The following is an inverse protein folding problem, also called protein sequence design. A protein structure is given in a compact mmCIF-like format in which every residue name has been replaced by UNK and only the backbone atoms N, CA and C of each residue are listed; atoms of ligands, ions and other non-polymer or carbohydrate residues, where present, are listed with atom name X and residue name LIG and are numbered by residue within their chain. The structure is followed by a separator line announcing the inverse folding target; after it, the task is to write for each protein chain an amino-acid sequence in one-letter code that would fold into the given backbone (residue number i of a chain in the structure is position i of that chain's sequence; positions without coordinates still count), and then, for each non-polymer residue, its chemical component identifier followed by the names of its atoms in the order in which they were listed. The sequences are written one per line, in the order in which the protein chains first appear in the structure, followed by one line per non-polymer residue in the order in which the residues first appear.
data_IF_660949260985
#
_entry.id   IF_660949260985
#
_cell.length_a   1.000
_cell.length_b   1.000
_cell.length_c   1.000
_cell.angle_alpha   90.00
_cell.angle_beta   90.00
_cell.angle_gamma   90.00
#
_symmetry.space_group_name_H-M   'P 1'
#
loop_
_entity.id
_entity.type
_entity.pdbx_description
1 polymer ?
#
# COMPACT_ATOMS: atom_id res chain seq x y z
N UNK A 1 40.96 -12.34 39.69
CA UNK A 1 41.81 -11.81 38.78
C UNK A 1 41.91 -13.00 38.17
N UNK A 2 41.66 -14.17 38.00
CA UNK A 2 42.38 -15.23 36.63
C UNK A 2 41.58 -15.18 35.49
N UNK A 3 39.75 -14.52 35.55
CA UNK A 3 38.80 -14.07 34.70
C UNK A 3 39.39 -13.01 33.62
N UNK A 4 39.97 -12.33 33.89
CA UNK A 4 40.43 -11.18 33.20
C UNK A 4 41.26 -11.33 32.40
N UNK A 5 42.83 -12.27 33.04
CA UNK A 5 43.36 -12.96 32.11
C UNK A 5 42.83 -13.81 30.62
N UNK A 6 41.63 -14.50 30.66
CA UNK A 6 41.11 -15.30 29.89
C UNK A 6 40.49 -14.55 28.42
N UNK A 7 39.94 -13.14 28.67
CA UNK A 7 39.62 -12.05 27.84
C UNK A 7 40.27 -11.24 27.33
N UNK A 8 41.57 -11.34 27.51
CA UNK A 8 42.65 -10.27 27.04
C UNK A 8 43.83 -11.35 25.90
N UNK A 9 43.33 -12.66 26.14
CA UNK A 9 43.92 -13.55 25.48
C UNK A 9 43.15 -14.11 24.06
N UNK A 10 41.66 -13.33 24.38
CA UNK A 10 40.89 -13.82 22.83
C UNK A 10 41.19 -12.85 22.69
N UNK A 11 41.36 -11.46 23.08
CA UNK A 11 41.04 -10.39 22.02
C UNK A 11 42.47 -10.47 21.07
N UNK A 12 43.54 -10.88 21.99
CA UNK A 12 44.56 -10.99 20.93
C UNK A 12 44.48 -12.12 19.92
N UNK A 13 44.66 -13.69 20.14
CA UNK A 13 44.17 -14.20 19.03
C UNK A 13 43.21 -14.00 18.04
N UNK A 14 41.96 -12.99 18.18
CA UNK A 14 41.16 -12.39 16.90
C UNK A 14 41.93 -11.18 16.06
N UNK A 15 42.94 -10.76 16.66
CA UNK A 15 43.51 -9.44 16.16
C UNK A 15 44.75 -9.93 15.40
N UNK A 16 44.82 -11.12 15.02
CA UNK A 16 46.34 -12.04 14.21
C UNK A 16 45.74 -12.24 13.26
N UNK A 17 44.54 -12.75 13.08
CA UNK A 17 43.60 -13.47 12.21
C UNK A 17 42.97 -12.98 10.71
N UNK A 18 43.16 -11.24 11.43
CA UNK A 18 42.83 -10.36 9.98
C UNK A 18 43.85 -9.51 9.91
N UNK A 19 45.00 -9.77 10.18
CA UNK A 19 46.79 -8.82 9.27
C UNK A 19 46.72 -9.55 8.53
N UNK A 20 46.76 -11.03 8.36
CA UNK A 20 47.13 -11.92 7.04
C UNK A 20 46.30 -12.19 5.52
N UNK A 21 45.38 -11.02 5.59
CA UNK A 21 44.73 -10.89 3.75
C UNK A 21 45.11 -10.05 3.16
N UNK A 22 45.84 -9.07 3.94
CA UNK A 22 46.53 -7.68 3.13
C UNK A 22 47.95 -7.52 2.44
N UNK A 23 48.88 -8.75 2.73
CA UNK A 23 49.88 -9.05 2.15
C UNK A 23 50.24 -10.14 1.06
N UNK A 24 49.35 -10.12 0.33
CA UNK A 24 49.60 -10.82 -0.90
C UNK A 24 48.88 -10.67 -2.35
N UNK A 25 48.83 -9.37 -3.12
CA UNK A 25 48.44 -8.74 -4.46
C UNK A 25 49.31 -7.58 -4.39
N UNK A 26 50.62 -7.96 -4.93
CA UNK A 26 51.43 -7.05 -5.92
C UNK A 26 52.27 -7.87 -6.37
N UNK A 27 52.25 -7.68 -7.78
CA UNK A 27 53.57 -8.23 -9.01
C UNK A 27 52.25 -9.47 -9.52
N UNK A 28 51.91 -9.09 -10.80
CA UNK A 28 52.11 -9.66 -12.32
C UNK A 28 51.59 -9.31 -13.09
N UNK A 29 52.41 -8.23 -14.11
CA UNK A 29 52.22 -8.15 -15.09
C UNK A 29 52.20 -9.23 -16.22
N UNK A 30 50.77 -9.24 -17.15
CA UNK A 30 50.95 -9.95 -18.14
C UNK A 30 48.93 -10.57 -18.92
N UNK A 31 48.99 -9.79 -19.99
CA UNK A 31 48.11 -10.44 -20.84
C UNK A 31 47.51 -10.01 -21.45
N UNK A 32 46.69 -8.70 -22.14
CA UNK A 32 45.54 -8.31 -22.94
C UNK A 32 44.79 -9.46 -23.17
N UNK A 33 44.01 -10.09 -22.87
CA UNK A 33 42.89 -10.81 -23.37
C UNK A 33 41.39 -9.86 -23.55
N UNK A 34 40.76 -9.69 -24.70
CA UNK A 34 39.74 -9.10 -24.81
C UNK A 34 38.28 -9.01 -23.97
N UNK A 35 37.38 -8.24 -23.64
CA UNK A 35 36.47 -8.41 -22.84
C UNK A 35 35.01 -9.43 -23.74
N UNK A 36 35.17 -10.32 -22.77
CA UNK A 36 33.94 -11.19 -23.38
C UNK A 36 32.90 -10.53 -22.99
N UNK A 37 31.78 -10.42 -23.93
CA UNK A 37 30.38 -9.85 -23.61
C UNK A 37 29.60 -10.05 -22.27
N UNK A 38 29.29 -9.68 -21.59
CA UNK A 38 28.75 -10.06 -20.15
C UNK A 38 27.52 -11.08 -20.33
N UNK A 39 27.42 -11.92 -19.31
CA UNK A 39 26.49 -13.10 -19.38
C UNK A 39 25.29 -12.44 -19.47
N UNK A 40 24.14 -12.80 -20.65
CA UNK A 40 22.61 -12.73 -20.62
C UNK A 40 22.03 -13.27 -19.51
N UNK A 41 21.86 -12.00 -18.60
CA UNK A 41 21.07 -11.86 -17.15
C UNK A 41 19.88 -12.75 -17.52
N UNK A 42 19.30 -13.76 -16.44
CA UNK A 42 18.00 -13.61 -16.05
C UNK A 42 16.84 -12.97 -16.40
N UNK A 43 16.61 -12.75 -17.42
CA UNK A 43 15.03 -11.53 -17.44
C UNK A 43 14.23 -11.84 -16.07
N UNK A 44 14.30 -11.01 -15.75
CA UNK A 44 12.72 -11.04 -14.29
C UNK A 44 11.97 -10.85 -15.22
N UNK A 45 10.66 -11.90 -14.72
CA UNK A 45 9.15 -12.06 -15.36
C UNK A 45 9.08 -10.70 -15.73
N UNK A 46 8.19 -10.23 -16.77
CA UNK A 46 7.90 -9.32 -17.11
C UNK A 46 6.99 -8.61 -16.16
N UNK A 47 6.62 -7.25 -16.46
CA UNK A 47 5.41 -7.07 -15.26
C UNK A 47 4.18 -7.13 -14.93
N UNK A 48 4.00 -7.67 -14.11
CA UNK A 48 2.84 -8.51 -14.26
C UNK A 48 1.81 -7.28 -13.95
N UNK A 49 1.78 -7.41 -15.03
CA UNK A 49 0.04 -6.73 -15.39
C UNK A 49 -0.02 -6.76 -16.92
N UNK A 50 -0.45 -7.52 -17.51
CA UNK A 50 -0.59 -7.60 -19.35
C UNK A 50 -2.01 -6.75 -19.06
N UNK A 51 -1.89 -5.26 -19.80
CA UNK A 51 -2.74 -4.68 -20.42
C UNK A 51 -2.91 -5.63 -21.44
N UNK A 52 -4.56 -5.50 -22.00
CA UNK A 52 -4.95 -6.51 -22.91
C UNK A 52 -4.83 -5.86 -24.00
N UNK A 53 -3.17 -6.87 -25.04
CA UNK A 53 -2.33 -6.52 -25.88
C UNK A 53 -3.12 -6.00 -26.96
N UNK A 54 -3.45 -4.78 -27.20
CA UNK A 54 -4.34 -4.76 -28.54
C UNK A 54 -6.06 -4.40 -28.33
N UNK A 55 -6.72 -3.62 -29.17
CA UNK A 55 -7.77 -3.66 -29.38
C UNK A 55 -8.46 -5.00 -30.10
N UNK A 56 -7.77 -6.27 -30.05
CA UNK A 56 -8.16 -7.48 -30.30
C UNK A 56 -8.61 -8.32 -30.05
N UNK A 57 -8.23 -8.47 -28.60
CA UNK A 57 -8.32 -9.90 -27.97
C UNK A 57 -9.16 -9.64 -26.24
N UNK A 58 -9.89 -8.37 -26.30
CA UNK A 58 -10.85 -8.28 -25.27
C UNK A 58 -11.63 -9.72 -26.07
N UNK A 59 -11.80 -10.45 -25.40
CA UNK A 59 -13.26 -11.46 -24.99
C UNK A 59 -14.62 -10.75 -25.27
N UNK A 60 -15.13 -9.70 -25.66
CA UNK A 60 -16.19 -9.37 -25.48
C UNK A 60 -17.76 -10.13 -25.61
N UNK A 61 -17.23 -11.06 -24.33
CA UNK A 61 -18.55 -11.65 -23.89
C UNK A 61 -19.63 -10.30 -24.07
N UNK A 62 -20.33 -10.18 -25.29
CA UNK A 62 -21.82 -9.62 -25.33
C UNK A 62 -22.06 -8.61 -24.46
N UNK A 63 -21.62 -7.39 -23.74
CA UNK A 63 -21.99 -6.87 -22.65
C UNK A 63 -23.24 -6.12 -23.15
N UNK A 64 -24.24 -6.54 -23.07
CA UNK A 64 -25.57 -5.89 -23.15
C UNK A 64 -25.94 -4.83 -22.16
N UNK A 65 -25.54 -3.60 -22.48
CA UNK A 65 -25.90 -2.72 -21.78
C UNK A 65 -27.23 -2.70 -21.02
N UNK A 66 -27.60 -2.69 -19.97
CA UNK A 66 -29.03 -2.92 -19.41
C UNK A 66 -29.27 -1.27 -19.64
N UNK A 67 -30.80 -1.19 -19.57
CA UNK A 67 -31.72 0.19 -19.75
C UNK A 67 -30.99 1.10 -18.21
N UNK A 68 -30.52 2.14 -19.19
CA UNK A 68 -29.97 2.98 -17.86
C UNK A 68 -31.79 3.71 -17.81
N UNK A 69 -32.16 3.89 -16.28
CA UNK A 69 -33.31 4.06 -15.91
C UNK A 69 -33.14 5.34 -14.93
N UNK A 70 -33.08 6.75 -15.55
CA UNK A 70 -33.60 7.76 -14.61
C UNK A 70 -32.59 7.96 -13.42
N UNK A 71 -31.82 8.58 -13.19
CA UNK A 71 -31.28 9.58 -12.26
C UNK A 71 -30.23 10.63 -12.91
N UNK A 72 -30.53 11.97 -12.71
CA UNK A 72 -29.73 12.76 -13.30
C UNK A 72 -28.34 13.10 -12.74
N UNK A 73 -27.61 12.26 -12.54
CA UNK A 73 -26.01 13.19 -11.92
C UNK A 73 -24.98 11.56 -12.68
N UNK A 74 -24.01 12.73 -13.69
CA UNK A 74 -23.03 12.19 -14.16
C UNK A 74 -22.66 10.78 -13.30
N UNK A 75 -23.07 9.92 -14.13
CA UNK A 75 -22.59 8.34 -14.60
C UNK A 75 -21.60 8.53 -14.76
N UNK A 76 -20.60 7.85 -14.40
CA UNK A 76 -19.32 7.47 -14.90
C UNK A 76 -18.92 6.63 -15.60
N UNK A 77 -20.26 6.35 -16.52
CA UNK A 77 -20.34 5.14 -17.28
C UNK A 77 -19.47 5.66 -18.80
N UNK A 78 -17.81 5.03 -18.72
CA UNK A 78 -17.06 5.24 -19.33
C UNK A 78 -15.43 4.89 -19.02
N UNK A 79 -15.40 4.65 -17.42
CA UNK A 79 -14.22 4.34 -17.24
C UNK A 79 -13.85 3.19 -16.26
N UNK A 80 -12.39 2.64 -16.41
CA UNK A 80 -12.34 1.60 -15.59
C UNK A 80 -11.35 1.55 -14.93
N UNK A 81 -11.29 1.05 -13.92
CA UNK A 81 -10.49 0.99 -13.00
C UNK A 81 -9.41 0.02 -13.23
N UNK A 82 -8.12 0.16 -13.38
CA UNK A 82 -7.21 -0.85 -13.12
C UNK A 82 -6.06 -0.34 -12.21
N UNK A 83 -5.32 -1.27 -11.88
CA UNK A 83 -4.03 -0.98 -11.00
C UNK A 83 -2.72 -1.56 -11.99
N UNK A 84 -1.41 -1.01 -11.22
CA UNK A 84 0.08 -1.66 -11.80
C UNK A 84 0.79 -1.34 -10.72
N UNK A 85 1.58 -2.78 -10.57
CA UNK A 85 2.15 -2.92 -9.34
C UNK A 85 4.05 -2.58 -9.64
N UNK A 86 4.60 -2.04 -9.37
CA UNK A 86 6.14 -1.87 -9.58
C UNK A 86 6.71 -2.68 -8.42
N UNK A 87 6.53 -3.81 -8.38
CA UNK A 87 8.01 -4.44 -7.42
C UNK A 87 9.24 -4.23 -7.80
N UNK A 88 10.30 -4.07 -6.86
CA UNK A 88 11.66 -3.75 -7.17
C UNK A 88 12.77 -4.57 -7.24
N UNK A 89 13.00 -4.32 -8.76
CA UNK A 89 14.07 -5.82 -9.30
C UNK A 89 15.03 -5.91 -8.40
N UNK A 90 15.67 -7.21 -8.70
CA UNK A 90 17.35 -7.49 -7.96
C UNK A 90 18.10 -6.86 -9.06
N UNK A 91 18.94 -5.86 -8.72
CA UNK A 91 20.30 -5.37 -9.36
C UNK A 91 21.45 -6.40 -9.01
N UNK A 92 21.94 -6.68 -8.01
CA UNK A 92 23.04 -7.93 -7.81
C UNK A 92 22.70 -8.84 -6.69
N UNK A 93 22.79 -9.74 -7.33
CA UNK A 93 22.84 -11.36 -6.30
C UNK A 93 24.50 -10.99 -6.13
N UNK A 94 24.63 -10.93 -4.10
CA UNK A 94 25.83 -10.71 -3.86
C UNK A 94 25.93 -12.04 -2.61
N UNK A 95 26.46 -12.42 -2.27
CA UNK A 95 26.89 -13.81 -1.45
C UNK A 95 25.85 -13.54 -0.06
N UNK A 96 26.33 -12.65 0.52
CA UNK A 96 25.60 -11.96 1.77
C UNK A 96 24.33 -10.96 1.67
N UNK A 97 23.52 -11.29 0.32
CA UNK A 97 22.46 -10.51 -0.09
C UNK A 97 22.13 -10.17 -0.78
N UNK A 98 20.83 -9.47 -1.80
CA UNK A 98 20.64 -9.37 -2.88
C UNK A 98 20.48 -8.02 -2.81
N UNK A 99 20.78 -6.79 -3.37
CA UNK A 99 20.60 -5.92 -3.65
C UNK A 99 20.08 -5.45 -4.60
N UNK A 100 18.82 -4.44 -4.04
CA UNK A 100 17.28 -4.51 -4.88
C UNK A 100 17.23 -2.99 -5.36
N UNK A 101 16.18 -2.44 -6.74
CA UNK A 101 15.92 -1.52 -6.84
C UNK A 101 15.57 -0.18 -5.68
N UNK A 102 15.98 0.89 -5.56
CA UNK A 102 15.49 2.01 -4.10
C UNK A 102 14.06 2.40 -5.03
N UNK A 103 13.24 3.05 -3.81
CA UNK A 103 11.99 3.16 -3.87
C UNK A 103 12.35 4.56 -4.99
N UNK A 104 13.00 5.25 -5.24
CA UNK A 104 13.28 6.42 -6.74
C UNK A 104 13.09 5.86 -7.97
N UNK A 105 13.92 4.85 -7.80
CA UNK A 105 13.70 4.03 -9.29
C UNK A 105 12.45 3.54 -9.60
N UNK A 106 11.90 3.14 -8.53
CA UNK A 106 10.00 2.46 -8.40
C UNK A 106 9.59 3.61 -9.52
N UNK A 107 9.83 4.94 -8.88
CA UNK A 107 8.73 6.35 -9.32
C UNK A 107 9.54 6.30 -10.86
N UNK A 108 10.48 6.62 -11.00
CA UNK A 108 10.83 6.68 -12.54
C UNK A 108 10.21 5.35 -13.41
N UNK A 109 10.02 4.43 -12.73
CA UNK A 109 9.33 3.82 -13.86
C UNK A 109 7.87 3.43 -13.60
N UNK A 110 7.58 4.37 -12.82
CA UNK A 110 6.09 4.68 -12.81
C UNK A 110 6.01 5.45 -13.79
N UNK A 111 6.74 6.53 -14.07
CA UNK A 111 6.64 8.08 -14.57
C UNK A 111 6.71 7.19 -16.56
N UNK A 112 8.01 6.28 -16.91
CA UNK A 112 8.00 5.25 -18.11
C UNK A 112 6.81 5.25 -18.23
N UNK A 113 6.11 4.29 -17.51
CA UNK A 113 5.04 3.59 -17.73
C UNK A 113 4.05 4.45 -17.91
N UNK A 114 3.68 5.44 -17.52
CA UNK A 114 2.18 6.81 -17.59
C UNK A 114 2.36 7.09 -19.09
N UNK A 115 3.86 7.39 -19.16
CA UNK A 115 4.21 8.21 -20.85
C UNK A 115 3.56 7.23 -21.76
N UNK A 116 4.19 5.80 -21.80
CA UNK A 116 3.83 4.91 -22.73
C UNK A 116 2.11 4.70 -22.73
N UNK A 117 1.42 4.73 -21.67
CA UNK A 117 -0.04 4.75 -21.91
C UNK A 117 -0.98 5.54 -21.23
N UNK A 118 -0.30 6.48 -22.53
CA UNK A 118 -1.43 7.72 -22.56
C UNK A 118 -2.89 7.68 -22.99
N UNK A 119 -4.03 8.49 -22.18
CA UNK A 119 -5.48 8.17 -21.82
C UNK A 119 -5.56 7.37 -20.57
N UNK A 120 -4.35 7.13 -19.50
CA UNK A 120 -4.90 6.58 -18.24
C UNK A 120 -5.21 7.86 -16.79
N UNK A 121 -5.87 7.70 -16.30
CA UNK A 121 -5.84 9.40 -15.32
C UNK A 121 -5.17 8.06 -14.34
N UNK A 122 -4.41 8.87 -13.76
CA UNK A 122 -3.78 8.77 -11.92
C UNK A 122 -5.06 8.76 -10.85
N UNK A 123 -5.35 8.27 -10.18
CA UNK A 123 -6.45 7.73 -9.25
C UNK A 123 -5.64 8.12 -7.95
N UNK A 124 -4.53 7.30 -7.64
CA UNK A 124 -3.96 7.09 -6.40
C UNK A 124 -2.43 6.93 -6.60
N UNK A 125 -1.52 6.51 -5.51
CA UNK A 125 -0.45 5.90 -5.66
C UNK A 125 -0.36 4.86 -4.17
N UNK A 126 -0.02 4.14 -3.73
CA UNK A 126 0.14 3.83 -2.22
C UNK A 126 1.18 2.28 -2.42
N UNK A 127 2.03 2.28 -0.94
CA UNK A 127 3.06 1.19 -0.96
C UNK A 127 2.74 0.36 -0.63
N UNK A 128 3.05 -0.65 -1.23
CA UNK A 128 2.75 -1.89 -1.11
C UNK A 128 3.60 -2.84 -0.65
N UNK A 129 3.67 -3.60 0.86
CA UNK A 129 4.58 -4.18 0.70
C UNK A 129 4.23 -6.32 1.05
N UNK A 130 5.04 -6.77 -0.16
CA UNK A 130 4.55 -8.08 -0.07
C UNK A 130 5.92 -8.43 0.92
N UNK A 131 5.28 -9.84 1.30
CA UNK A 131 6.04 -11.14 1.95
C UNK A 131 6.41 -12.49 1.74
N UNK A 132 7.53 -12.77 1.68
CA UNK A 132 7.52 -14.16 0.75
C UNK A 132 8.92 -15.41 2.10
N UNK A 133 9.15 -16.53 1.76
CA UNK A 133 10.01 -17.21 2.38
C UNK A 133 11.05 -16.84 1.48
N UNK A 134 11.00 -16.30 -0.23
CA UNK A 134 12.33 -16.15 -1.22
C UNK A 134 11.87 -15.32 -1.41
N UNK A 135 12.28 -14.35 -2.05
CA UNK A 135 12.04 -13.34 -2.97
C UNK A 135 11.89 -13.69 -4.11
N UNK A 136 12.23 -14.68 -4.95
CA UNK A 136 11.76 -15.27 -6.18
C UNK A 136 10.58 -15.56 -6.10
N UNK A 137 9.56 -15.81 -4.90
CA UNK A 137 8.30 -16.24 -4.64
C UNK A 137 7.47 -15.06 -3.95
N UNK A 138 8.14 -13.50 -4.19
CA UNK A 138 6.76 -12.61 -4.33
C UNK A 138 6.40 -12.29 -5.85
N UNK A 139 5.04 -12.50 -5.18
CA UNK A 139 3.61 -12.52 -6.49
C UNK A 139 3.16 -11.48 -6.12
N UNK A 140 3.30 -10.37 -6.79
CA UNK A 140 2.73 -8.89 -6.97
C UNK A 140 0.75 -9.04 -6.81
N UNK A 141 0.35 -10.13 -8.06
CA UNK A 141 -1.21 -10.36 -7.46
C UNK A 141 -1.44 -10.99 -6.64
N UNK A 142 -0.48 -11.82 -5.85
CA UNK A 142 -1.29 -12.09 -4.58
C UNK A 142 -2.37 -11.84 -3.69
N UNK A 143 -3.23 -11.95 -3.24
CA UNK A 143 -4.38 -11.21 -2.33
C UNK A 143 -4.05 -11.62 -0.91
N UNK A 144 -3.27 -12.42 -0.30
CA UNK A 144 -2.74 -12.98 0.77
C UNK A 144 -1.08 -13.01 0.75
N UNK A 145 -0.98 -12.31 1.69
CA UNK A 145 0.40 -12.73 2.77
C UNK A 145 0.57 -13.91 3.40
N UNK A 146 2.00 -14.26 2.65
CA UNK A 146 2.97 -15.59 3.49
C UNK A 146 3.59 -14.85 4.37
N UNK A 147 3.58 -14.98 5.84
CA UNK A 147 4.26 -14.45 6.95
C UNK A 147 5.77 -15.05 6.72
N UNK A 148 6.90 -14.57 6.37
CA UNK A 148 8.12 -13.99 5.74
C UNK A 148 9.05 -13.40 6.51
N UNK A 149 10.21 -13.95 6.74
CA UNK A 149 11.00 -13.11 7.26
C UNK A 149 11.31 -11.99 5.85
N UNK A 150 11.10 -12.46 4.48
CA UNK A 150 11.70 -11.33 3.85
C UNK A 150 10.41 -10.55 3.29
N UNK A 151 10.47 -9.24 3.45
CA UNK A 151 9.82 -8.18 2.85
C UNK A 151 10.30 -7.52 1.88
N UNK A 152 9.83 -7.26 0.35
CA UNK A 152 9.87 -6.44 -0.42
C UNK A 152 8.54 -5.28 -0.41
N UNK A 153 9.18 -4.09 -0.02
CA UNK A 153 8.42 -2.84 -1.01
C UNK A 153 8.54 -2.39 -1.94
N UNK A 154 7.10 -2.25 -2.85
CA UNK A 154 7.15 -1.69 -4.03
C UNK A 154 5.88 -0.34 -4.23
N UNK A 155 5.73 0.01 -5.07
CA UNK A 155 4.87 1.28 -5.43
C UNK A 155 3.41 0.46 -6.17
N UNK A 156 2.26 0.85 -5.91
CA UNK A 156 1.21 0.39 -6.56
C UNK A 156 0.24 1.58 -6.79
N UNK A 157 -0.06 1.65 -8.25
CA UNK A 157 -0.54 2.65 -8.79
C UNK A 157 -1.72 2.74 -8.82
N UNK A 158 -2.99 3.53 -8.66
CA UNK A 158 -4.35 3.32 -9.46
C UNK A 158 -4.89 4.18 -9.94
N UNK A 159 -5.37 3.64 -11.59
CA UNK A 159 -5.72 4.64 -12.37
C UNK A 159 -7.02 4.05 -13.43
N UNK A 160 -7.65 5.24 -13.69
CA UNK A 160 -8.53 5.04 -14.44
C UNK A 160 -8.60 4.88 -16.31
N UNK A 161 -9.12 4.22 -16.95
CA UNK A 161 -8.56 4.32 -18.11
C UNK A 161 -10.12 4.32 -19.09
N UNK A 162 -10.33 4.83 -20.19
CA UNK A 162 -11.65 5.30 -20.82
C UNK A 162 -11.56 4.11 -21.45
N UNK A 163 -13.11 3.67 -21.56
CA UNK A 163 -13.87 2.34 -22.12
C UNK A 163 -13.97 2.85 -23.69
N UNK A 164 -13.97 4.48 -23.80
CA UNK A 164 -14.51 4.74 -25.38
C UNK A 164 -13.09 6.18 -25.01
N UNK A 165 -11.99 5.87 -25.96
CA UNK A 165 -11.18 7.14 -25.95
C UNK A 165 -11.62 8.35 -25.88
N UNK A 166 -11.61 9.47 -25.15
CA UNK A 166 -11.92 10.53 -25.73
C UNK A 166 -10.58 11.39 -26.71
N UNK A 167 -10.76 12.03 -27.72
CA UNK A 167 -9.61 12.54 -28.18
C UNK A 167 -9.17 13.34 -28.00
N UNK A 168 -9.57 14.33 -26.88
CA UNK A 168 -9.04 15.57 -26.19
C UNK A 168 -8.22 14.92 -24.71
N UNK A 169 -8.62 13.73 -24.10
CA UNK A 169 -7.76 13.91 -23.49
C UNK A 169 -6.14 12.95 -23.66
N UNK A 170 -5.86 13.04 -24.62
CA UNK A 170 -4.11 12.51 -24.85
C UNK A 170 -3.36 13.12 -24.78
N UNK A 171 -3.22 14.58 -24.33
CA UNK A 171 -2.10 15.58 -23.99
C UNK A 171 -2.30 15.81 -22.80
N UNK A 172 -2.66 15.24 -21.82
CA UNK A 172 -1.76 15.59 -20.23
C UNK A 172 -0.93 14.43 -19.89
N UNK A 173 0.43 15.31 -20.39
CA UNK A 173 1.71 14.50 -19.73
C UNK A 173 1.26 14.66 -18.55
N UNK A 174 1.66 13.61 -17.58
CA UNK A 174 1.28 13.15 -16.26
C UNK A 174 2.85 12.69 -15.77
N UNK A 175 3.68 13.75 -14.86
CA UNK A 175 4.37 13.00 -14.41
C UNK A 175 4.63 13.02 -12.62
N UNK A 176 4.66 12.05 -12.09
CA UNK A 176 4.89 11.83 -11.17
C UNK A 176 5.79 12.00 -9.81
N UNK A 177 5.87 12.74 -9.04
CA UNK A 177 7.01 13.08 -7.87
C UNK A 177 6.67 12.60 -7.06
N UNK A 178 7.63 12.07 -6.26
CA UNK A 178 7.65 11.43 -4.50
C UNK A 178 8.37 12.46 -3.71
N UNK A 179 8.24 12.36 -2.71
CA UNK A 179 9.12 12.95 -1.07
C UNK A 179 8.58 12.23 0.07
N UNK A 180 9.50 11.51 0.47
CA UNK A 180 9.08 11.05 1.77
C UNK A 180 10.09 11.72 3.04
N UNK A 181 9.38 12.08 3.92
CA UNK A 181 9.83 12.76 5.05
C UNK A 181 9.82 11.91 6.41
N UNK A 182 11.03 11.55 7.19
CA UNK A 182 11.41 11.23 8.03
C UNK A 182 10.80 11.91 9.00
N UNK A 183 10.26 10.90 10.40
CA UNK A 183 10.33 11.82 11.63
C UNK A 183 11.44 11.75 12.46
N UNK A 184 11.83 13.32 13.14
CA UNK A 184 12.86 13.66 13.99
C UNK A 184 12.69 12.81 14.96
N UNK A 185 13.63 12.07 16.21
CA UNK A 185 13.19 11.81 17.86
C UNK A 185 12.07 12.25 18.29
N UNK A 186 10.94 11.90 19.40
CA UNK A 186 9.97 12.47 19.43
C UNK A 186 9.17 13.28 18.75
N UNK A 187 9.38 13.19 17.32
CA UNK A 187 8.37 14.16 16.86
C UNK A 187 7.33 13.47 16.76
N UNK A 188 5.67 14.64 17.02
CA UNK A 188 4.59 14.20 16.77
C UNK A 188 4.16 13.85 15.16
N UNK A 189 3.23 13.10 14.96
CA UNK A 189 2.40 13.40 13.41
C UNK A 189 2.33 14.92 13.10
N UNK A 190 1.46 15.36 14.28
CA UNK A 190 1.07 16.78 13.49
C UNK A 190 2.85 17.93 13.19
N UNK A 191 3.60 17.45 14.32
CA UNK A 191 4.55 18.40 14.02
C UNK A 191 5.46 18.11 12.69
N UNK A 192 5.74 16.37 12.66
CA UNK A 192 6.13 16.23 10.88
C UNK A 192 5.46 16.71 9.71
N UNK A 193 4.11 16.65 10.23
CA UNK A 193 3.53 16.93 8.56
C UNK A 193 3.49 18.74 8.32
N UNK A 194 3.61 19.85 9.80
CA UNK A 194 3.80 20.84 9.70
C UNK A 194 5.14 20.86 8.63
N UNK A 195 6.39 20.45 9.06
CA UNK A 195 7.78 20.64 8.44
C UNK A 195 7.64 19.67 6.93
N UNK A 196 6.62 18.94 6.87
CA UNK A 196 6.16 18.65 5.16
C UNK A 196 5.61 19.80 4.57
N UNK A 197 4.75 20.17 5.24
CA UNK A 197 4.45 21.86 4.29
C UNK A 197 5.33 22.82 4.18
N UNK A 198 6.17 23.02 5.43
CA UNK A 198 7.12 23.70 4.87
C UNK A 198 8.43 23.36 3.98
N UNK A 199 8.37 22.28 3.97
CA UNK A 199 9.82 21.75 2.76
C UNK A 199 8.95 22.10 1.71
N UNK A 200 7.78 21.74 1.52
CA UNK A 200 7.16 22.14 0.12
C UNK A 200 7.12 22.84 -0.60
N UNK A 201 6.25 23.92 0.20
CA UNK A 201 6.42 25.65 0.46
C UNK A 201 8.00 25.83 -0.51
N UNK A 202 9.26 25.63 0.34
CA UNK A 202 10.26 25.99 0.08
C UNK A 202 11.20 25.30 -1.32
N UNK A 203 10.25 24.07 -1.44
CA UNK A 203 11.20 23.88 -2.45
C UNK A 203 10.36 24.01 -3.80
N UNK A 204 9.06 24.55 -3.77
CA UNK A 204 8.26 25.34 -4.59
C UNK A 204 8.08 23.97 -5.97
N UNK A 205 7.40 22.57 -5.52
CA UNK A 205 7.67 22.20 -6.45
C UNK A 205 6.07 21.64 -6.95
N UNK A 206 6.12 22.30 -8.66
CA UNK A 206 4.98 22.69 -9.25
C UNK A 206 4.40 21.19 -9.36
N UNK A 207 2.87 21.45 -9.58
CA UNK A 207 1.74 20.40 -9.52
C UNK A 207 1.02 20.53 -8.58
N UNK A 208 -0.09 19.17 -8.50
CA UNK A 208 -1.37 18.86 -7.43
C UNK A 208 -0.75 17.48 -6.89
N UNK A 209 -0.83 17.81 -5.31
CA UNK A 209 -0.62 16.73 -4.19
C UNK A 209 -1.94 15.56 -5.01
N UNK A 210 -1.49 14.59 -5.52
CA UNK A 210 -2.36 12.90 -6.07
C UNK A 210 -2.46 12.45 -4.45
N UNK A 211 -1.77 12.43 -3.61
CA UNK A 211 -2.20 11.57 -2.51
C UNK A 211 -1.29 11.43 -1.62
N UNK A 212 -1.49 11.25 -0.41
CA UNK A 212 -0.54 11.83 1.09
C UNK A 212 -0.53 10.18 1.92
N UNK A 213 0.77 9.44 2.16
CA UNK A 213 0.78 8.32 2.69
C UNK A 213 1.49 8.70 4.07
N UNK A 214 0.90 7.59 4.98
CA UNK A 214 1.62 7.69 6.36
C UNK A 214 2.30 6.10 6.18
N UNK A 215 3.79 5.93 5.67
CA UNK A 215 4.24 4.65 5.55
C UNK A 215 4.48 4.13 6.67
N UNK A 216 4.79 3.06 7.39
CA UNK A 216 5.39 2.36 8.66
C UNK A 216 7.10 1.90 7.92
N UNK A 217 8.00 2.08 8.43
CA UNK A 217 9.35 2.11 8.02
C UNK A 217 9.94 1.23 9.30
N UNK A 218 10.41 -0.10 9.29
CA UNK A 218 10.94 -0.90 9.97
C UNK A 218 12.99 -0.84 10.36
N UNK A 219 13.03 0.08 11.13
CA UNK A 219 14.44 -0.44 11.64
C UNK A 219 14.82 -1.40 12.61
N UNK A 220 16.13 -2.28 11.92
CA UNK A 220 16.29 -3.50 13.19
C UNK A 220 17.23 -2.62 13.82
N UNK A 221 17.44 -1.99 14.29
CA UNK A 221 18.05 -1.12 15.34
C UNK A 221 16.63 -0.80 16.75
N UNK A 222 17.47 -1.37 17.67
CA UNK A 222 16.53 -1.42 19.02
C UNK A 222 16.33 0.00 18.86
N UNK A 223 17.17 0.95 19.09
CA UNK A 223 17.10 2.59 19.28
C UNK A 223 16.75 3.31 17.75
N UNK A 224 16.24 4.48 17.42
CA UNK A 224 16.32 4.79 16.69
C UNK A 224 17.29 5.95 16.44
N UNK A 225 18.25 5.77 15.62
CA UNK A 225 19.24 6.93 15.30
C UNK A 225 18.75 7.32 14.05
N UNK A 226 18.37 9.06 13.99
CA UNK A 226 18.48 9.82 12.93
C UNK A 226 19.45 9.21 11.98
N UNK A 227 18.75 8.79 10.56
CA UNK A 227 19.78 8.53 9.62
C UNK A 227 19.72 7.00 9.45
N UNK A 228 19.29 6.22 10.51
CA UNK A 228 19.65 4.70 10.66
C UNK A 228 18.25 4.04 9.73
N UNK A 229 16.65 4.74 9.57
CA UNK A 229 16.05 4.18 8.42
C UNK A 229 16.47 5.10 7.02
N UNK A 230 16.57 4.47 5.94
CA UNK A 230 16.35 4.63 4.59
C UNK A 230 15.14 4.40 3.81
N UNK A 231 14.10 5.84 4.12
CA UNK A 231 12.87 5.71 3.31
C UNK A 231 12.69 5.40 1.60
N UNK A 232 13.87 4.67 1.03
CA UNK A 232 14.13 4.55 -0.45
C UNK A 232 14.93 2.75 -0.41
N UNK A 233 14.92 2.41 0.79
CA UNK A 233 14.94 1.31 1.29
C UNK A 233 13.79 0.22 0.74
N UNK A 234 13.64 -0.59 -0.61
CA UNK A 234 12.62 -1.38 -0.74
C UNK A 234 12.43 -3.11 -0.38
N UNK A 235 13.41 -3.48 0.81
CA UNK A 235 14.08 -4.42 0.66
C UNK A 235 14.08 -4.42 2.38
N UNK A 236 13.54 -5.25 3.30
CA UNK A 236 14.52 -5.63 4.45
C UNK A 236 14.00 -7.13 4.90
N UNK A 237 15.00 -7.16 5.59
CA UNK A 237 14.80 -8.97 6.72
C UNK A 237 14.92 -8.25 7.91
N UNK A 238 14.01 -9.24 8.63
CA UNK A 238 14.12 -9.18 9.87
C UNK A 238 13.15 -9.32 10.97
N UNK A 239 12.81 -9.85 11.76
CA UNK A 239 12.23 -9.75 12.98
C UNK A 239 11.19 -8.61 13.41
N UNK A 240 10.08 -8.61 12.79
CA UNK A 240 9.37 -7.23 13.34
C UNK A 240 8.87 -6.96 14.47
N UNK A 241 9.06 -8.29 15.56
CA UNK A 241 8.56 -8.11 17.02
C UNK A 241 9.12 -7.27 17.55
N UNK A 242 10.34 -6.95 17.31
CA UNK A 242 11.26 -5.76 18.33
C UNK A 242 11.79 -4.64 17.05
N UNK A 243 11.55 -4.61 16.20
CA UNK A 243 11.73 -3.29 15.78
C UNK A 243 11.44 -1.85 15.63
N UNK A 244 12.03 -1.01 15.74
CA UNK A 244 12.00 0.58 16.18
C UNK A 244 10.98 0.84 14.41
N UNK A 245 9.53 1.13 15.11
CA UNK A 245 8.81 1.68 13.42
C UNK A 245 8.73 3.16 13.88
N UNK A 246 8.99 4.22 12.11
CA UNK A 246 8.94 5.62 12.42
C UNK A 246 7.92 5.55 10.69
N UNK A 247 6.94 6.34 11.87
CA UNK A 247 5.75 6.68 10.48
C UNK A 247 6.17 7.69 9.93
N UNK A 248 6.76 7.72 8.55
CA UNK A 248 7.02 8.70 7.59
C UNK A 248 5.84 9.44 6.74
N UNK A 249 5.73 10.11 6.66
CA UNK A 249 5.20 11.08 5.70
C UNK A 249 5.77 10.77 3.77
N UNK A 250 4.95 10.19 3.02
CA UNK A 250 5.09 10.35 1.28
C UNK A 250 4.25 10.68 0.87
N UNK A 251 4.39 11.92 -0.18
CA UNK A 251 3.57 12.87 -1.02
C UNK A 251 3.73 12.41 -2.26
N UNK A 252 3.00 12.26 -2.85
CA UNK A 252 2.71 12.18 -4.17
C UNK A 252 1.86 13.45 -4.94
N UNK A 253 2.97 13.93 -5.94
CA UNK A 253 2.27 15.05 -6.65
C UNK A 253 2.66 14.61 -7.83
N UNK A 254 1.42 15.50 -8.85
CA UNK A 254 1.58 15.07 -10.49
C UNK A 254 1.54 16.53 -10.82
N UNK A 255 2.47 16.77 -11.57
CA UNK A 255 2.78 17.88 -12.52
C UNK A 255 1.98 17.73 -14.00
N UNK A 256 1.43 18.60 -13.92
CA UNK A 256 0.39 18.98 -14.88
C UNK A 256 0.51 20.26 -15.57
N UNK A 257 1.74 20.95 -15.36
CA UNK A 257 2.25 22.37 -15.59
C UNK A 257 1.08 23.81 -15.05
N UNK A 258 0.41 23.47 -14.17
CA UNK A 258 -0.13 24.23 -13.26
C UNK A 258 0.64 24.07 -11.93
N UNK A 259 1.06 25.60 -11.54
CA UNK A 259 1.73 25.39 -10.19
C UNK A 259 0.25 25.48 -8.66
N UNK A 260 0.01 24.62 -8.32
CA UNK A 260 -0.88 24.71 -6.96
C UNK A 260 0.24 24.72 -5.82
N UNK A 261 0.02 25.70 -5.59
CA UNK A 261 0.56 25.63 -3.78
C UNK A 261 -0.56 25.34 -2.59
N UNK A 262 -0.28 24.06 -2.16
CA UNK A 262 -1.16 23.26 -1.62
C UNK A 262 -0.60 22.94 -0.03
N UNK A 263 -1.37 22.81 1.01
CA UNK A 263 -1.24 23.13 2.42
C UNK A 263 -1.62 21.68 2.68
N UNK A 264 -1.16 20.86 3.14
CA UNK A 264 -1.63 19.59 3.42
C UNK A 264 -2.21 19.30 4.86
N UNK A 265 -3.69 19.08 5.39
CA UNK A 265 -4.32 18.82 6.69
C UNK A 265 -4.58 16.91 6.89
N UNK A 266 -4.77 17.00 7.71
CA UNK A 266 -5.22 15.41 8.07
C UNK A 266 -6.35 15.39 9.31
N UNK A 267 -7.21 14.56 9.31
CA UNK A 267 -7.90 14.45 10.45
C UNK A 267 -7.77 13.10 10.58
N UNK A 268 -7.97 12.20 12.37
CA UNK A 268 -7.65 11.37 12.48
C UNK A 268 -9.15 10.45 13.62
N UNK A 269 -9.86 9.44 13.09
CA UNK A 269 -11.02 8.59 13.59
C UNK A 269 -10.32 7.79 14.05
N UNK A 270 -10.36 7.47 15.21
CA UNK A 270 -9.62 6.37 16.43
C UNK A 270 -10.83 6.13 16.69
N UNK A 271 -11.16 4.44 16.26
CA UNK A 271 -11.96 3.67 17.39
C UNK A 271 -12.44 3.90 19.04
N UNK A 272 -13.03 4.72 19.61
CA UNK A 272 -13.76 4.68 20.93
C UNK A 272 -13.76 3.88 21.58
N UNK A 273 -13.70 3.53 23.06
CA UNK A 273 -14.13 1.93 23.19
C UNK A 273 -15.84 2.13 23.82
N UNK A 274 -16.18 1.19 23.45
CA UNK A 274 -17.49 0.87 23.20
C UNK A 274 -18.24 -0.56 23.41
N UNK A 275 -18.60 -0.96 24.64
CA UNK A 275 -18.81 -1.97 25.11
C UNK A 275 -20.11 -2.97 23.89
N UNK A 276 -20.23 -2.44 23.55
CA UNK A 276 -21.38 -3.23 22.09
C UNK A 276 -20.38 -3.59 21.26
N UNK A 277 -19.18 -3.83 21.41
CA UNK A 277 -18.59 -4.63 20.48
C UNK A 277 -17.60 -5.70 21.26
N UNK A 278 -18.39 -6.31 22.08
CA UNK A 278 -17.30 -7.54 22.48
C UNK A 278 -16.62 -7.86 21.85
N UNK A 279 -16.73 -8.49 20.79
CA UNK A 279 -15.84 -9.41 19.59
C UNK A 279 -15.02 -8.59 18.95
N UNK A 280 -15.12 -6.84 18.97
CA UNK A 280 -13.94 -6.29 18.97
C UNK A 280 -13.48 -5.55 20.05
N UNK A 281 -13.42 -6.66 21.28
CA UNK A 281 -12.33 -6.22 22.89
C UNK A 281 -13.28 -4.64 22.98
N UNK A 282 -14.07 -4.53 22.93
CA UNK A 282 -15.24 -3.36 22.81
C UNK A 282 -14.60 -1.71 22.50
N UNK A 283 -14.02 -2.31 21.12
CA UNK A 283 -13.61 -0.81 19.81
C UNK A 283 -14.49 -0.65 19.15
N UNK A 284 -14.87 0.15 18.49
CA UNK A 284 -16.04 0.88 17.78
C UNK A 284 -15.70 -0.19 16.36
N UNK A 285 -16.12 -0.92 15.56
CA UNK A 285 -15.94 -1.19 14.23
C UNK A 285 -15.57 -0.38 13.23
N UNK A 286 -14.90 -0.79 12.04
CA UNK A 286 -14.58 -0.01 10.96
C UNK A 286 -15.83 1.16 10.20
N UNK A 287 -16.86 0.16 9.97
CA UNK A 287 -18.26 1.26 9.49
C UNK A 287 -18.34 2.14 10.18
N UNK A 288 -18.07 2.35 11.68
CA UNK A 288 -19.01 3.18 12.57
C UNK A 288 -17.59 4.68 12.82
N UNK A 289 -16.35 3.87 12.67
CA UNK A 289 -15.08 4.82 12.12
C UNK A 289 -15.47 6.02 11.32
N UNK A 290 -16.30 4.92 10.03
CA UNK A 290 -15.82 5.72 8.55
C UNK A 290 -16.93 6.51 8.48
N UNK A 291 -18.52 6.28 9.27
CA UNK A 291 -19.44 7.01 9.66
C UNK A 291 -18.62 8.81 10.43
N UNK A 292 -18.14 8.14 11.26
CA UNK A 292 -18.03 9.47 11.77
C UNK A 292 -16.55 10.34 10.83
N UNK A 293 -15.97 9.77 10.14
CA UNK A 293 -14.94 10.22 8.92
C UNK A 293 -16.24 10.76 7.83
N UNK A 294 -16.96 10.42 7.23
CA UNK A 294 -18.25 10.89 6.90
C UNK A 294 -18.69 12.12 7.06
N UNK A 295 -19.22 11.76 8.23
CA UNK A 295 -20.04 13.11 8.80
C UNK A 295 -18.78 14.33 9.24
N UNK A 296 -18.24 13.97 9.40
CA UNK A 296 -16.61 15.13 9.53
C UNK A 296 -16.47 15.57 8.22
N UNK A 297 -16.51 14.84 7.40
CA UNK A 297 -16.00 15.36 5.63
C UNK A 297 -17.16 15.99 4.81
N UNK A 298 -18.54 15.69 5.44
CA UNK A 298 -19.66 16.56 4.94
C UNK A 298 -19.48 18.16 5.36
N UNK A 299 -19.09 18.37 6.32
CA UNK A 299 -19.14 19.60 7.07
C UNK A 299 -17.75 20.39 6.78
N UNK A 300 -16.80 20.03 5.64
CA UNK A 300 -15.57 20.93 5.59
C UNK A 300 -16.09 21.54 4.22
N UNK A 301 -15.69 22.70 4.36
CA UNK A 301 -15.77 22.80 2.86
C UNK A 301 -14.36 24.10 2.79
N UNK A 302 -14.25 24.26 1.90
CA UNK A 302 -12.74 24.87 0.92
C UNK A 302 -11.49 24.25 1.37
N UNK A 303 -11.59 22.63 1.29
CA UNK A 303 -10.98 21.98 1.57
C UNK A 303 -10.59 20.75 0.06
N UNK A 304 -10.06 20.55 -0.58
CA UNK A 304 -10.08 19.35 -1.23
C UNK A 304 -9.41 17.94 -0.60
N UNK A 305 -10.24 16.94 -0.59
CA UNK A 305 -9.97 15.35 -0.34
C UNK A 305 -8.86 15.09 -1.10
N UNK A 306 -7.81 14.39 -0.48
CA UNK A 306 -7.02 13.51 -1.45
C UNK A 306 -6.90 12.17 -1.16
N UNK A 307 -7.40 11.36 -0.41
CA UNK A 307 -7.34 10.15 0.17
C UNK A 307 -7.33 9.88 1.45
N UNK A 308 -8.37 8.73 1.72
CA UNK A 308 -8.46 8.03 2.64
C UNK A 308 -7.45 7.03 2.96
N UNK A 309 -7.14 6.65 4.61
CA UNK A 309 -6.25 5.35 4.81
C UNK A 309 -6.44 4.92 5.60
N UNK A 310 -6.37 3.79 5.97
CA UNK A 310 -6.78 3.13 7.35
C UNK A 310 -4.99 2.88 7.62
N UNK A 311 -4.61 2.98 8.86
CA UNK A 311 -3.56 2.97 9.73
C UNK A 311 -3.55 2.05 11.00
N UNK A 312 -2.54 1.14 10.76
CA UNK A 312 -2.64 0.24 12.40
C UNK A 312 -1.89 0.69 12.75
N UNK A 313 -2.13 1.10 13.99
CA UNK A 313 -1.22 1.70 15.27
C UNK A 313 -0.99 1.44 16.54
N UNK A 314 -0.08 1.71 17.09
CA UNK A 314 0.52 0.88 18.44
C UNK A 314 -0.20 1.41 19.35
N UNK A 315 -1.60 0.99 20.09
CA UNK A 315 -2.21 1.35 21.27
C UNK A 315 -1.84 0.77 22.42
N UNK A 316 -1.45 2.08 23.51
CA UNK A 316 -1.53 2.05 24.66
C UNK A 316 -2.33 2.59 25.44
N UNK A 317 -3.02 2.08 26.24
CA UNK A 317 -4.17 2.38 26.94
C UNK A 317 -3.98 3.46 28.25
N UNK A 318 -3.40 4.54 27.45
CA UNK A 318 -2.81 6.01 27.61
C UNK A 318 -3.77 7.08 27.25
N UNK A 319 -4.67 7.89 27.29
CA UNK A 319 -5.65 8.43 26.94
C UNK A 319 -4.71 9.77 27.25
N UNK A 320 -4.76 11.05 26.28
CA UNK A 320 -4.71 10.62 24.59
C UNK A 320 -3.90 9.95 24.01
N UNK A 321 -4.90 9.62 22.96
CA UNK A 321 -3.94 8.82 21.83
C UNK A 321 -2.76 9.27 21.14
N UNK A 322 -1.84 8.20 21.59
CA UNK A 322 -0.07 8.63 20.87
C UNK A 322 -0.13 8.59 19.31
N UNK A 323 0.24 10.46 19.19
CA UNK A 323 0.99 10.93 17.80
C UNK A 323 2.08 10.78 17.56
N UNK A 324 2.84 9.96 18.52
CA UNK A 324 4.09 9.84 18.47
C UNK A 324 4.44 9.24 17.06
N UNK A 325 5.39 9.41 15.98
CA UNK A 325 5.70 8.86 14.64
C UNK A 325 6.69 7.78 14.99
N UNK A 326 7.63 7.52 16.16
CA UNK A 326 8.21 6.72 16.57
C UNK A 326 8.16 5.64 17.56
N UNK A 327 7.79 4.62 17.53
CA UNK A 327 7.75 3.12 18.36
C UNK A 327 8.28 2.04 18.49
N UNK A 328 8.98 1.61 19.71
CA UNK A 328 9.26 0.18 19.36
C UNK A 328 7.93 -1.05 19.45
N UNK A 329 7.61 -1.77 18.06
CA UNK A 329 6.88 -2.76 17.92
C UNK A 329 7.34 -3.72 18.97
N UNK A 330 6.24 -4.81 19.60
CA UNK A 330 6.47 -5.91 20.86
C UNK A 330 5.50 -6.70 20.28
N UNK A 331 5.63 -8.14 20.62
CA UNK A 331 4.75 -9.33 20.51
C UNK A 331 4.05 -8.93 21.31
N UNK A 332 3.66 -8.66 22.30
CA UNK A 332 2.49 -7.97 23.26
C UNK A 332 1.57 -6.82 23.02
N UNK A 333 2.22 -6.02 21.83
CA UNK A 333 1.32 -4.83 21.41
C UNK A 333 0.35 -5.24 20.75
N UNK A 334 -0.47 -4.02 21.79
CA UNK A 334 -1.95 -4.16 20.99
C UNK A 334 -1.74 -2.86 19.83
N UNK A 335 -2.84 -3.29 18.48
CA UNK A 335 -3.02 -2.02 17.61
C UNK A 335 -4.54 -1.87 17.22
N UNK A 336 -4.89 -0.57 17.27
CA UNK A 336 -6.15 -0.16 16.58
C UNK A 336 -6.04 0.59 15.24
N UNK A 337 -6.47 -0.14 13.88
CA UNK A 337 -7.24 0.08 12.89
C UNK A 337 -7.64 1.64 12.84
N UNK A 338 -7.09 2.70 12.90
CA UNK A 338 -7.80 3.98 12.65
C UNK A 338 -7.92 4.67 11.36
N UNK A 339 -8.68 5.32 10.97
CA UNK A 339 -8.94 5.91 9.53
C UNK A 339 -8.47 7.31 9.69
N UNK A 340 -7.41 7.84 8.61
CA UNK A 340 -7.29 8.81 8.30
C UNK A 340 -7.68 9.33 7.29
N UNK A 341 -8.02 11.05 6.84
CA UNK A 341 -8.45 11.75 5.96
C UNK A 341 -7.35 12.57 5.59
N UNK A 342 -6.67 12.68 4.45
CA UNK A 342 -6.12 13.55 3.96
C UNK A 342 -6.99 14.35 3.13
N UNK A 343 -6.59 16.31 3.51
CA UNK A 343 -6.97 16.64 2.57
C UNK A 343 -6.19 17.77 2.27
N UNK A 344 -5.84 19.16 1.73
CA UNK A 344 -5.35 19.84 1.10
C UNK A 344 -6.21 21.64 0.85
N UNK A 345 -5.56 22.52 1.49
CA UNK A 345 -5.83 23.84 1.16
C UNK A 345 -5.36 24.58 0.37
N UNK A 346 -5.68 24.93 -1.12
CA UNK A 346 -5.17 25.97 -1.50
C UNK A 346 -4.76 26.94 -1.03
N UNK A 347 -3.47 27.69 -1.19
CA UNK A 347 -3.33 29.37 -1.14
C UNK A 347 -3.34 30.24 -2.41
N UNK A 348 -4.64 30.01 -2.73
CA UNK A 348 -4.57 30.94 -4.20
C UNK A 348 -6.31 30.38 -4.15
N UNK A 349 -6.16 30.92 -5.98
CA UNK A 349 -7.82 30.47 -6.60
C UNK A 349 -8.53 29.28 -6.15
N UNK A 350 -9.75 30.12 -5.66
CA UNK A 350 -10.35 28.44 -5.16
C UNK A 350 -10.79 27.33 -6.39
N UNK A 351 -10.12 26.18 -6.72
CA UNK A 351 -10.60 25.48 -7.79
C UNK A 351 -12.62 25.22 -7.67
N UNK A 352 -13.26 25.20 -8.41
CA UNK A 352 -14.44 25.27 -8.39
C UNK A 352 -15.33 23.94 -7.92
N UNK A 353 -14.43 23.04 -8.56
CA UNK A 353 -14.06 21.84 -8.15
C UNK A 353 -14.34 21.53 -6.19
N UNK A 354 -13.64 22.34 -5.51
CA UNK A 354 -13.49 22.33 -4.03
C UNK A 354 -14.77 22.65 -3.62
N UNK A 355 -15.21 23.32 -4.27
CA UNK A 355 -16.90 23.89 -3.70
C UNK A 355 -17.64 22.91 -3.60
N UNK A 356 -17.54 21.61 -4.44
CA UNK A 356 -18.48 20.47 -4.54
C UNK A 356 -19.13 19.95 -2.89
N UNK A 357 -20.13 19.72 -2.17
CA UNK A 357 -20.03 18.89 -1.01
C UNK A 357 -19.81 17.23 -1.23
N UNK A 358 -18.11 17.31 -0.56
CA UNK A 358 -18.33 15.58 -0.63
C UNK A 358 -19.11 15.09 0.62
N UNK A 359 -19.15 13.93 0.09
CA UNK A 359 -20.00 12.81 0.97
C UNK A 359 -19.55 11.44 1.06
N UNK A 360 -18.71 11.28 1.77
CA UNK A 360 -17.82 9.87 1.82
C UNK A 360 -18.55 8.69 1.87
N UNK A 361 -18.83 7.69 1.37
CA UNK A 361 -18.91 6.26 1.52
C UNK A 361 -18.10 5.53 1.44
N UNK A 362 -17.98 4.31 1.51
CA UNK A 362 -17.19 3.04 1.75
C UNK A 362 -17.79 2.05 1.13
N UNK A 363 -16.81 1.28 0.30
CA UNK A 363 -16.69 -0.38 0.09
C UNK A 363 -15.43 -0.79 0.40
N UNK A 364 -15.45 -2.41 1.25
CA UNK A 364 -14.63 -3.09 1.25
C UNK A 364 -15.35 -4.17 0.17
N UNK A 365 -13.92 -5.01 -0.58
CA UNK A 365 -13.84 -6.13 -1.42
C UNK A 365 -12.83 -7.05 -0.76
N UNK A 366 -13.69 -8.20 -0.58
CA UNK A 366 -13.04 -9.07 0.04
C UNK A 366 -12.24 -10.36 -0.93
N UNK A 367 -10.92 -10.63 -1.10
CA UNK A 367 -10.71 -11.62 -1.93
C UNK A 367 -11.69 -12.69 -1.84
N UNK A 368 -12.46 -14.01 -2.37
CA UNK A 368 -13.52 -15.12 -2.65
C UNK A 368 -11.67 -16.14 -2.28
N UNK A 369 -12.50 -16.88 -1.17
CA UNK A 369 -11.54 -18.07 -1.21
C UNK A 369 -11.97 -19.25 -2.09
N UNK A 370 -10.60 -19.47 -3.27
CA UNK A 370 -11.08 -20.16 -4.51
C UNK A 370 -10.94 -21.72 -3.96
N UNK A 371 -10.00 -22.27 -2.95
CA UNK A 371 -9.55 -23.38 -2.24
C UNK A 371 -9.75 -23.48 -0.94
N UNK A 372 -10.37 -24.43 -0.88
CA UNK A 372 -10.36 -24.64 1.02
C UNK A 372 -9.24 -25.23 1.75
N UNK A 373 -8.86 -24.51 2.54
CA UNK A 373 -7.15 -25.08 3.00
C UNK A 373 -7.33 -26.34 3.88
N UNK A 374 -6.46 -27.21 4.15
CA UNK A 374 -6.24 -28.17 4.51
C UNK A 374 -5.31 -28.20 6.19
N UNK A 375 -5.35 -28.89 6.58
CA UNK A 375 -4.26 -29.53 7.79
C UNK A 375 -2.86 -28.93 7.06
N UNK A 376 -3.02 -29.56 5.69
CA UNK A 376 -1.47 -29.14 4.89
C UNK A 376 -1.16 -28.34 4.08
N UNK A 377 -2.37 -27.74 3.60
CA UNK A 377 -2.32 -26.81 2.59
C UNK A 377 -3.19 -25.63 2.84
N UNK A 378 -2.24 -24.53 2.57
CA UNK A 378 -3.14 -23.36 3.12
C UNK A 378 -4.27 -23.08 2.01
N UNK A 379 -5.48 -22.28 2.56
CA UNK A 379 -6.43 -21.65 1.70
C UNK A 379 -5.88 -20.61 0.24
N UNK A 380 -5.92 -21.11 -0.78
CA UNK A 380 -6.13 -20.04 -1.62
C UNK A 380 -7.23 -18.89 -2.37
N UNK A 381 -6.91 -17.75 -2.68
CA UNK A 381 -7.81 -16.79 -2.61
C UNK A 381 -7.41 -16.25 -4.24
N UNK A 382 -8.82 -15.91 -4.07
CA UNK A 382 -8.76 -15.06 -5.90
C UNK A 382 -7.59 -13.96 -6.26
N UNK A 383 -6.95 -13.79 -6.97
CA UNK A 383 -5.82 -12.59 -7.39
C UNK A 383 -6.43 -11.86 -7.15
N UNK A 384 -5.29 -10.52 -7.56
CA UNK A 384 -5.71 -8.98 -6.93
C UNK A 384 -6.16 -8.87 -8.33
N UNK A 385 -6.30 -8.91 -9.68
CA UNK A 385 -6.54 -9.06 -10.81
C UNK A 385 -8.45 -9.68 -10.79
N UNK A 386 -8.65 -10.65 -10.87
CA UNK A 386 -9.72 -11.11 -10.24
C UNK A 386 -10.64 -10.11 -9.20
N UNK A 387 -10.02 -10.46 -8.18
CA UNK A 387 -10.98 -8.83 -7.06
C UNK A 387 -10.91 -7.50 -8.13
N UNK A 388 -10.00 -7.03 -9.05
CA UNK A 388 -10.27 -5.87 -9.90
C UNK A 388 -11.26 -6.38 -10.46
N UNK A 389 -11.20 -6.79 -11.07
CA UNK A 389 -12.73 -6.74 -11.94
C UNK A 389 -14.07 -6.82 -11.86
N UNK A 390 -14.14 -7.82 -10.69
CA UNK A 390 -15.35 -8.13 -9.76
C UNK A 390 -15.84 -6.18 -9.19
N UNK A 391 -14.52 -5.83 -8.65
CA UNK A 391 -14.44 -3.97 -8.34
C UNK A 391 -15.13 -3.24 -9.68
N UNK A 392 -14.74 -3.46 -10.40
CA UNK A 392 -15.07 -3.32 -11.81
C UNK A 392 -16.46 -3.45 -12.21
N UNK A 393 -16.99 -4.62 -12.13
CA UNK A 393 -18.09 -4.62 -12.57
C UNK A 393 -19.56 -4.15 -11.31
N UNK A 394 -19.03 -3.93 -10.13
CA UNK A 394 -19.77 -3.37 -9.01
C UNK A 394 -19.80 -1.93 -9.13
N UNK A 395 -19.03 -1.28 -9.70
CA UNK A 395 -18.81 0.22 -10.17
C UNK A 395 -19.63 0.18 -11.10
N UNK A 396 -19.37 -0.81 -12.43
CA UNK A 396 -20.14 -0.33 -13.40
C UNK A 396 -21.41 -0.03 -12.93
N UNK A 397 -22.25 -1.32 -12.50
CA UNK A 397 -23.82 -1.55 -11.82
C UNK A 397 -24.26 -0.69 -11.11
N UNK A 398 -23.30 -0.38 -9.80
CA UNK A 398 -23.82 0.86 -9.14
C UNK A 398 -23.65 2.17 -9.53
N UNK A 399 -22.71 2.75 -10.38
CA UNK A 399 -22.35 4.11 -10.74
C UNK A 399 -21.88 5.36 -9.79
N UNK A 400 -21.13 3.93 -8.85
CA UNK A 400 -20.32 5.25 -7.64
C UNK A 400 -19.13 5.81 -8.22
N UNK A 401 -19.21 6.57 -7.53
CA UNK A 401 -18.11 7.51 -7.95
C UNK A 401 -17.00 7.49 -7.09
N UNK A 402 -16.07 7.09 -7.58
CA UNK A 402 -14.70 6.66 -7.43
C UNK A 402 -13.99 7.94 -6.69
N UNK A 403 -13.67 8.08 -4.90
CA UNK A 403 -12.91 9.05 -4.75
C UNK A 403 -11.90 9.00 -4.65
N UNK A 404 -10.94 7.77 -3.91
CA UNK A 404 -9.95 7.38 -3.45
C UNK A 404 -10.02 5.59 -3.41
N UNK A 405 -8.73 4.73 -3.86
CA UNK A 405 -8.51 3.47 -3.24
C UNK A 405 -7.00 3.13 -2.59
N UNK A 406 -7.28 2.05 -1.82
CA UNK A 406 -6.15 1.45 -0.99
C UNK A 406 -5.96 -0.16 -0.99
N UNK A 407 -5.06 -0.47 -0.53
CA UNK A 407 -4.82 -2.07 -0.42
C UNK A 407 -5.29 -2.19 1.05
N UNK A 408 -5.96 -2.67 1.65
CA UNK A 408 -6.12 -2.39 3.53
C UNK A 408 -5.25 -4.55 3.55
N UNK A 409 -4.28 -4.44 4.44
CA UNK A 409 -3.87 -5.36 5.17
C UNK A 409 -4.74 -6.13 6.22
N UNK A 410 -5.54 -7.45 6.40
CA UNK A 410 -6.56 -7.50 7.18
C UNK A 410 -6.07 -8.90 7.32
N UNK A 411 -6.22 -8.82 9.24
CA UNK A 411 -5.81 -10.42 9.35
C UNK A 411 -6.91 -11.51 9.33
N UNK A 412 -6.66 -12.69 9.07
CA UNK A 412 -8.01 -13.87 8.83
C UNK A 412 -8.65 -13.91 10.26
N UNK A 413 -7.51 -14.43 11.79
CA UNK A 413 -7.77 -14.58 12.39
C UNK A 413 -8.50 -13.71 13.64
N UNK A 414 -8.96 -12.78 12.90
CA UNK A 414 -9.36 -11.40 13.60
C UNK A 414 -10.94 -11.81 13.83
N UNK A 415 -11.53 -13.28 14.10
CA UNK A 415 -12.64 -13.30 14.69
C UNK A 415 -14.12 -13.33 13.39
N UNK A 416 -15.03 -13.02 13.65
CA UNK A 416 -16.37 -12.84 12.61
C UNK A 416 -16.35 -11.28 11.59
N UNK A 417 -15.03 -10.63 12.58
CA UNK A 417 -15.61 -9.12 12.52
C UNK A 417 -14.60 -9.26 10.91
N UNK A 418 -13.52 -9.80 10.47
CA UNK A 418 -12.97 -9.85 9.37
C UNK A 418 -12.28 -8.41 9.03
N UNK A 419 -12.90 -7.84 8.48
CA UNK A 419 -12.54 -6.81 7.67
C UNK A 419 -12.98 -5.05 8.56
N UNK A 420 -13.81 -5.79 9.51
CA UNK A 420 -14.21 -4.57 9.97
C UNK A 420 -13.97 -4.74 11.38
N UNK A 421 -12.45 -5.19 11.91
CA UNK A 421 -12.36 -5.05 12.85
C UNK A 421 -11.16 -4.04 12.87
N UNK A 422 -10.98 -3.03 14.02
CA UNK A 422 -10.67 -2.11 14.51
C UNK A 422 -9.30 -2.78 15.44
N UNK A 423 -9.23 -3.51 16.36
CA UNK A 423 -8.93 -3.98 17.39
C UNK A 423 -8.21 -5.52 17.03
N UNK A 424 -6.37 -5.56 17.43
CA UNK A 424 -6.07 -6.57 17.11
C UNK A 424 -4.76 -6.68 18.05
N UNK A 425 -4.34 -8.10 18.25
CA UNK A 425 -2.87 -8.30 19.19
C UNK A 425 -2.48 -9.50 17.93
N UNK A 426 -1.17 -9.21 17.74
CA UNK A 426 -0.33 -10.72 17.52
C UNK A 426 -0.19 -11.51 18.28
N UNK A 427 -0.80 -12.67 17.65
CA UNK A 427 -0.75 -13.56 18.21
C UNK A 427 0.02 -15.30 18.15
N UNK A 428 0.66 -14.78 17.00
CA UNK A 428 1.80 -15.91 16.12
C UNK A 428 2.32 -15.57 14.65
N UNK A 429 3.46 -16.25 14.69
CA UNK A 429 3.93 -16.59 13.38
C UNK A 429 3.18 -17.12 12.34
N UNK A 430 1.76 -18.25 13.12
CA UNK A 430 1.06 -18.40 12.01
C UNK A 430 -0.05 -17.49 11.68
N UNK A 431 0.43 -16.53 12.14
CA UNK A 431 -0.57 -15.17 11.32
C UNK A 431 -0.72 -15.18 9.72
N UNK A 432 -1.93 -15.24 9.03
CA UNK A 432 -2.01 -14.80 7.47
C UNK A 432 -2.88 -13.40 7.30
N UNK A 433 -2.32 -12.93 6.75
CA UNK A 433 -3.04 -11.50 5.95
C UNK A 433 -3.58 -11.58 4.83
N UNK A 434 -4.45 -10.88 4.28
CA UNK A 434 -5.58 -11.00 3.43
C UNK A 434 -5.11 -9.46 2.46
N UNK A 435 -5.08 -9.64 1.20
CA UNK A 435 -5.07 -8.18 1.05
C UNK A 435 -6.58 -7.58 0.30
N UNK A 436 -7.56 -7.04 1.33
CA UNK A 436 -8.63 -6.16 0.67
C UNK A 436 -8.48 -4.95 0.10
N UNK A 437 -9.33 -4.88 -1.53
CA UNK A 437 -9.47 -3.29 -2.12
C UNK A 437 -10.12 -2.80 -1.31
N UNK A 438 -10.13 -1.35 -1.05
CA UNK A 438 -11.27 -0.61 -0.16
C UNK A 438 -11.43 0.79 -0.84
N UNK A 439 -12.67 0.56 -1.02
CA UNK A 439 -13.02 1.83 -2.10
C UNK A 439 -13.65 2.55 -1.23
N UNK A 440 -13.19 4.38 -1.34
CA UNK A 440 -13.96 5.41 -0.92
C UNK A 440 -14.56 5.91 -1.97
N UNK A 441 -16.03 6.32 -1.76
CA UNK A 441 -16.67 6.92 -2.67
C UNK A 441 -17.12 8.41 -2.57
N UNK A 442 -17.39 9.09 -3.33
CA UNK A 442 -18.29 10.15 -3.12
C UNK A 442 -19.21 10.48 -3.88
N UNK A 443 -20.54 10.26 -2.79
CA UNK A 443 -21.89 10.20 -2.81
C UNK A 443 -22.24 8.99 -2.38
N UNK A 444 -23.62 8.88 -2.06
CA UNK A 444 -24.49 7.61 -1.92
C UNK A 444 -24.40 6.78 -3.39
N UNK A 445 -24.60 5.31 -3.37
CA UNK A 445 -24.85 4.54 -4.23
C UNK A 445 -25.86 3.64 -3.69
N UNK A 446 -26.41 2.89 -4.65
CA UNK A 446 -27.52 2.15 -4.33
C UNK A 446 -27.22 0.77 -4.54
N UNK A 447 -27.09 -0.44 -3.60
CA UNK A 447 -26.63 -2.13 -3.27
C UNK A 447 -27.89 -2.35 -4.36
N UNK A 448 -27.87 -2.95 -5.26
CA UNK A 448 -28.95 -4.31 -6.62
C UNK A 448 -28.80 -5.00 -5.52
N UNK A 449 -29.71 -6.00 -6.07
CA UNK A 449 -29.23 -7.43 -5.78
C UNK A 449 -28.38 -7.98 -7.03
N UNK A 450 -28.02 -7.40 -7.91
CA UNK A 450 -27.12 -8.32 -8.65
C UNK A 450 -25.44 -7.41 -8.34
N UNK A 451 -25.50 -6.45 -7.79
CA UNK A 451 -24.56 -5.48 -7.25
C UNK A 451 -23.86 -6.24 -6.02
N UNK A 452 -25.13 -6.85 -5.28
CA UNK A 452 -25.04 -7.52 -3.91
C UNK A 452 -24.50 -8.96 -3.96
N UNK A 453 -24.67 -9.88 -5.35
CA UNK A 453 -24.31 -10.68 -6.12
C UNK A 453 -22.83 -10.82 -6.18
N UNK A 454 -22.23 -10.02 -6.65
CA UNK A 454 -21.11 -9.71 -7.17
C UNK A 454 -20.02 -9.83 -5.79
N UNK A 455 -20.35 -8.67 -4.70
CA UNK A 455 -19.73 -8.77 -3.83
C UNK A 455 -20.02 -9.60 -2.68
N UNK A 456 -20.96 -10.67 -2.79
CA UNK A 456 -21.21 -11.77 -2.17
C UNK A 456 -21.26 -13.14 -2.35
N UNK A 457 -20.48 -13.26 -3.53
CA UNK A 457 -20.49 -14.18 -4.45
C UNK A 457 -19.16 -14.83 -3.82
N UNK A 458 -19.06 -15.62 -2.36
CA UNK A 458 -18.21 -16.66 -1.88
C UNK A 458 -18.92 -17.81 -2.87
N UNK A 459 -17.61 -18.74 -3.18
CA UNK A 459 -17.98 -19.95 -4.56
C UNK A 459 -18.83 -20.84 -3.32
N UNK A 460 -20.40 -21.21 -3.85
CA UNK A 460 -20.50 -22.43 -3.29
C UNK A 460 -19.36 -23.37 -3.40
N UNK A 461 -18.70 -23.77 -2.62
CA UNK A 461 -17.81 -24.67 -2.35
C UNK A 461 -18.51 -26.15 -2.36
N UNK A 462 -19.13 -26.58 -3.37
CA UNK A 462 -20.25 -27.87 -3.67
C UNK A 462 -19.02 -28.64 -2.53
N UNK A 463 -19.25 -29.02 -1.57
CA UNK A 463 -19.40 -29.54 -0.33
C UNK A 463 -20.05 -30.84 -0.74
N UNK A 464 -19.45 -31.60 -1.51
CA UNK A 464 -19.63 -32.77 -2.36
C UNK A 464 -20.24 -33.64 -0.91
N UNK A 465 -21.61 -33.35 -0.39
CA UNK A 465 -22.48 -34.08 0.44
C UNK A 465 -21.22 -35.60 0.82
N UNK A 466 -20.92 -36.13 1.93
CA UNK A 466 -20.23 -37.33 2.10
C UNK A 466 -21.71 -38.40 1.73
N UNK A 467 -21.25 -39.34 0.72
CA UNK A 467 -22.17 -40.01 0.72
C UNK A 467 -21.89 -41.26 1.78
N UNK A 468 -22.46 -41.26 3.26
CA UNK A 468 -23.04 -41.97 4.18
C UNK A 468 -23.49 -43.03 3.53
N UNK A 469 -23.05 -43.68 2.34
CA UNK A 469 -23.61 -45.35 2.24
C UNK A 469 -22.97 -46.04 2.96
N UNK A 470 -23.95 -46.43 3.80
CA UNK A 470 -23.51 -48.14 4.50
C UNK A 470 -22.60 -48.75 4.80
#
# INVERSE_FOLDING_TARGET
MKWFVNIFLLFCYLGNAMSNIFASIEGACGGAKAPGAPPVGQEAPPPYTTLPAGSSEVGATAWSSPPVVGAMGYSQSGFKLGYMDFVPKMIKKKLMGSVYEDFSSLVQRVNSWIEEHAGICVVSCETITWTGRNYDHIYADKTYLVHGQRMLRGLRLWYLTELVPSPQRHRMCQILHCRTFLPKPHETFSQLLRRVNEALIKENIGGKILCVETVPLYSTMSEYKPGAVNPDVTRWTGDINKATVALCIRVYIIVTGETAYENIGYQDFVPEHDQRHADNKGFEVCSEVMDKAARWVARQQGVRFTNVQTLSLKYKKKIPFEERCIYTASETSVYLSIVRVYFVTSTGRTDADSLLPCRLTYRTFTPNQTVLGSTSTPPEFEDTRNLCDRVNQWLHITGARLFSVETVAIRRTVGSLGAEATFFRPRSESERWIYHIRMYLNGDYVESPTALSIVMCQPKLAVSEPNLFY
#
